data_IF_066161865142
#
_entry.id   IF_066161865142
#
_cell.length_a   1.000
_cell.length_b   1.000
_cell.length_c   1.000
_cell.angle_alpha   90.00
_cell.angle_beta   90.00
_cell.angle_gamma   90.00
#
_symmetry.space_group_name_H-M   'P 1'
#
loop_
_entity.id
_entity.type
_entity.pdbx_description
1 polymer ?
#
# COMPACT_ATOMS: atom_id res chain seq x y z
N UNK A 1 10.17 -6.73 7.06
CA UNK A 1 9.72 -5.42 7.06
C UNK A 1 9.87 -3.98 6.79
N UNK A 2 11.43 -4.27 6.26
CA UNK A 2 12.53 -2.50 6.14
C UNK A 2 12.20 -2.48 4.81
N UNK A 3 11.78 -3.91 3.74
CA UNK A 3 11.61 -3.85 2.52
C UNK A 3 10.55 -3.02 2.06
N UNK A 4 9.26 -2.71 2.56
CA UNK A 4 8.25 -1.90 2.22
C UNK A 4 8.37 -0.61 1.78
N UNK A 5 9.27 -0.42 3.43
CA UNK A 5 9.51 1.17 3.56
C UNK A 5 10.61 1.79 2.34
N UNK A 6 11.59 0.96 2.58
CA UNK A 6 12.84 0.94 1.04
C UNK A 6 12.03 1.21 -0.71
N UNK A 7 11.04 0.56 -0.52
CA UNK A 7 10.45 -0.04 -2.15
C UNK A 7 9.32 1.63 -2.33
N UNK A 8 8.79 2.06 -0.83
CA UNK A 8 7.76 3.24 -0.73
C UNK A 8 9.14 4.40 -1.09
N UNK A 9 9.54 4.50 -0.30
CA UNK A 9 10.89 5.11 -0.48
C UNK A 9 11.64 5.45 -2.01
N UNK A 10 11.60 4.57 -2.44
CA UNK A 10 12.07 4.42 -3.67
C UNK A 10 11.10 5.12 -4.78
N UNK A 11 9.70 4.76 -4.69
CA UNK A 11 8.56 5.41 -5.18
C UNK A 11 8.84 7.11 -5.38
N UNK A 12 8.70 7.81 -3.94
CA UNK A 12 9.12 8.39 -3.83
C UNK A 12 10.48 9.47 -4.56
N UNK A 13 11.19 8.95 -4.75
CA UNK A 13 12.79 9.30 -5.22
C UNK A 13 12.16 9.58 -6.40
N UNK A 14 11.19 8.62 -6.91
CA UNK A 14 10.99 8.47 -8.64
C UNK A 14 9.87 9.49 -9.34
N UNK A 15 9.63 10.07 -8.22
CA UNK A 15 8.00 10.69 -8.63
C UNK A 15 6.43 10.05 -8.27
N UNK A 16 6.95 8.49 -8.47
CA UNK A 16 5.46 7.58 -8.40
C UNK A 16 4.91 7.91 -6.82
N UNK A 17 3.58 7.49 -7.27
CA UNK A 17 2.55 7.67 -5.95
C UNK A 17 3.49 6.51 -4.37
N UNK A 18 3.20 6.75 -3.27
CA UNK A 18 4.30 5.90 -2.12
C UNK A 18 3.49 5.02 -2.23
N UNK A 19 2.95 3.77 -3.15
CA UNK A 19 2.59 2.62 -2.87
C UNK A 19 3.71 1.65 -3.19
N UNK A 20 3.79 0.54 -2.28
CA UNK A 20 4.53 -0.27 -2.62
C UNK A 20 4.00 -1.68 -2.04
N UNK A 21 3.65 -2.42 -3.18
CA UNK A 21 3.76 -4.47 -2.89
C UNK A 21 5.10 -4.90 -2.98
N UNK A 22 5.14 -5.97 -2.04
CA UNK A 22 6.12 -7.01 -1.93
C UNK A 22 5.17 -8.27 -2.25
N UNK A 23 6.24 -9.15 -2.88
CA UNK A 23 6.25 -10.45 -3.10
C UNK A 23 7.14 -11.10 -2.11
N UNK A 24 7.31 -12.19 -1.48
CA UNK A 24 8.21 -12.78 -0.32
C UNK A 24 7.82 -14.07 -0.27
N UNK A 25 9.33 -14.52 -0.50
CA UNK A 25 9.43 -16.29 -0.08
C UNK A 25 8.07 -16.62 1.15
N UNK A 26 8.15 -17.64 1.45
CA UNK A 26 7.27 -18.42 2.58
C UNK A 26 8.18 -18.28 3.63
N UNK A 27 9.72 -18.21 3.53
CA UNK A 27 10.12 -18.09 5.18
C UNK A 27 10.54 -16.97 5.04
N UNK A 28 9.93 -15.73 4.43
CA UNK A 28 9.64 -14.48 4.77
C UNK A 28 10.97 -13.91 4.85
N UNK A 29 12.20 -13.90 3.95
CA UNK A 29 13.54 -13.43 4.25
C UNK A 29 14.05 -12.25 2.83
N UNK A 30 13.37 -13.68 1.66
CA UNK A 30 13.50 -13.00 0.50
C UNK A 30 12.65 -12.13 -0.20
N UNK A 31 12.52 -10.99 -0.65
CA UNK A 31 11.95 -10.36 -1.67
C UNK A 31 12.00 -10.69 -3.12
N UNK A 32 10.91 -11.54 -3.35
CA UNK A 32 10.66 -12.15 -5.11
C UNK A 32 10.57 -10.83 -6.24
N UNK A 33 9.73 -9.87 -5.60
CA UNK A 33 8.96 -8.77 -6.56
C UNK A 33 8.87 -7.63 -5.89
N UNK A 34 8.85 -6.63 -5.97
CA UNK A 34 8.20 -5.41 -5.77
C UNK A 34 7.27 -4.58 -6.92
N UNK A 35 6.52 -4.21 -6.84
CA UNK A 35 5.32 -3.76 -7.93
C UNK A 35 4.06 -2.78 -7.46
N UNK A 36 4.35 -1.83 -8.49
CA UNK A 36 3.37 -0.89 -7.87
C UNK A 36 1.88 -0.77 -8.04
N UNK A 37 1.71 -2.07 -9.33
CA UNK A 37 0.06 -2.11 -9.40
C UNK A 37 -0.57 -3.46 -9.25
N UNK A 38 -0.91 -3.94 -8.15
CA UNK A 38 -1.45 -5.30 -7.26
C UNK A 38 -2.23 -6.17 -8.54
N UNK A 39 -3.29 -5.64 -9.55
CA UNK A 39 -4.34 -6.23 -10.13
C UNK A 39 -3.91 -7.61 -11.03
N UNK A 40 -2.42 -7.36 -11.41
CA UNK A 40 -2.12 -8.27 -12.76
C UNK A 40 -0.96 -9.34 -12.12
N UNK A 41 -0.75 -9.44 -11.02
CA UNK A 41 0.51 -10.19 -10.19
C UNK A 41 -0.19 -11.26 -9.79
N UNK A 42 0.44 -12.32 -9.75
CA UNK A 42 -0.05 -13.47 -9.46
C UNK A 42 0.16 -13.72 -7.96
N UNK A 43 -0.51 -13.19 -7.32
CA UNK A 43 -0.33 -12.93 -5.71
C UNK A 43 -1.35 -13.56 -5.05
N UNK A 44 -0.77 -14.18 -4.16
CA UNK A 44 -1.76 -15.48 -2.69
C UNK A 44 -1.83 -14.90 -1.75
N UNK A 45 -0.84 -13.64 -1.27
CA UNK A 45 -0.81 -13.27 0.34
C UNK A 45 -1.05 -11.73 -0.18
N UNK A 46 -1.90 -10.66 0.55
CA UNK A 46 -1.46 -9.45 0.72
C UNK A 46 -1.13 -8.87 2.32
N UNK A 47 0.03 -8.20 2.64
CA UNK A 47 0.41 -7.50 3.74
C UNK A 47 0.24 -5.50 3.52
N UNK A 48 -0.05 -5.55 4.54
CA UNK A 48 -0.73 -3.62 4.52
C UNK A 48 -0.57 -3.62 6.11
N UNK A 49 0.03 -2.04 5.70
CA UNK A 49 0.39 -1.39 7.31
C UNK A 49 -0.42 -0.29 7.87
N UNK A 50 -0.81 0.31 7.22
CA UNK A 50 -1.97 1.37 6.96
C UNK A 50 -3.26 1.00 6.75
N UNK A 51 -4.35 1.22 7.27
CA UNK A 51 -5.77 0.99 6.48
C UNK A 51 -6.18 2.23 5.43
N UNK A 52 -6.72 1.64 4.91
CA UNK A 52 -7.37 2.50 3.56
C UNK A 52 -7.78 3.67 3.95
N UNK A 53 -8.60 3.51 5.33
CA UNK A 53 -8.84 4.99 6.10
C UNK A 53 -8.35 5.74 6.07
N UNK A 54 -7.23 5.63 6.82
CA UNK A 54 -6.12 6.43 7.74
C UNK A 54 -5.36 7.32 6.62
N UNK A 55 -5.01 6.51 5.51
CA UNK A 55 -4.71 6.82 4.11
C UNK A 55 -5.50 7.97 3.56
N UNK A 56 -6.65 7.88 3.15
CA UNK A 56 -8.28 8.44 2.82
C UNK A 56 -7.70 9.37 3.34
N UNK A 57 -8.13 9.90 5.08
CA UNK A 57 -7.75 10.83 5.69
C UNK A 57 -6.83 11.78 5.76
N UNK A 58 -5.66 11.37 5.49
CA UNK A 58 -4.37 11.71 4.88
C UNK A 58 -4.48 12.84 3.64
N UNK A 59 -5.38 11.87 2.70
CA UNK A 59 -4.64 13.01 1.50
C UNK A 59 -6.48 14.10 0.99
N UNK A 60 -7.46 13.73 1.99
CA UNK A 60 -8.66 14.57 1.75
C UNK A 60 -9.86 13.89 0.64
N UNK A 61 -10.48 14.35 0.74
CA UNK A 61 -11.85 14.15 -0.07
C UNK A 61 -11.59 14.93 -1.76
N UNK A 62 -11.70 14.69 -2.64
CA UNK A 62 -11.63 15.44 -3.80
C UNK A 62 -10.26 15.96 -4.21
N UNK A 63 -9.00 15.02 -3.93
CA UNK A 63 -8.12 15.09 -4.40
C UNK A 63 -7.74 14.58 -5.70
N UNK A 64 -7.59 15.80 -6.80
CA UNK A 64 -7.18 15.89 -7.88
C UNK A 64 -6.07 14.15 -8.24
N UNK A 65 -5.12 14.15 -7.72
CA UNK A 65 -3.72 13.17 -7.67
C UNK A 65 -4.56 12.10 -7.19
N UNK A 66 -5.62 11.84 -6.23
CA UNK A 66 -6.27 10.93 -5.01
C UNK A 66 -7.25 10.56 -5.63
N UNK A 67 -7.84 10.02 -6.89
CA UNK A 67 -9.10 9.83 -7.10
C UNK A 67 -9.09 7.80 -6.26
N UNK A 68 -8.67 7.98 -5.84
CA UNK A 68 -9.22 6.59 -4.90
C UNK A 68 -9.96 6.19 -4.60
N UNK A 69 -11.08 5.18 -4.86
CA UNK A 69 -12.17 4.88 -4.24
C UNK A 69 -12.16 5.21 -2.47
N UNK A 70 -12.83 5.43 -2.07
CA UNK A 70 -12.74 4.81 0.15
C UNK A 70 -13.70 3.54 0.44
N UNK A 71 -12.72 1.83 -0.46
CA UNK A 71 -13.08 1.25 -0.33
C UNK A 71 -12.07 0.32 0.18
N UNK A 72 -12.11 -0.75 0.94
CA UNK A 72 -11.21 -1.45 1.63
C UNK A 72 -11.04 -2.40 0.31
N UNK A 73 -9.69 -2.81 0.61
CA UNK A 73 -9.43 -3.86 -0.26
C UNK A 73 -9.67 -5.34 -0.50
N UNK A 74 -10.31 -5.30 0.84
CA UNK A 74 -10.87 -6.96 1.14
C UNK A 74 -12.29 -6.40 0.29
N UNK A 75 -13.12 -5.89 0.35
CA UNK A 75 -14.36 -5.86 -0.28
C UNK A 75 -14.03 -5.72 -1.91
N UNK A 76 -13.24 -5.05 -2.53
CA UNK A 76 -12.10 -5.27 -3.72
C UNK A 76 -12.28 -6.67 -4.07
N UNK A 77 -11.61 -7.28 -3.52
CA UNK A 77 -10.96 -8.59 -3.58
C UNK A 77 -12.13 -9.61 -3.02
N UNK A 78 -13.00 -9.40 -2.44
CA UNK A 78 -14.04 -10.57 -2.13
C UNK A 78 -14.64 -11.06 -4.09
N UNK A 79 -14.36 -10.09 -5.21
CA UNK A 79 -14.87 -10.95 -6.31
C UNK A 79 -14.00 -11.53 -6.74
N UNK A 80 -12.39 -12.04 -6.04
CA UNK A 80 -11.32 -12.45 -6.92
C UNK A 80 -11.86 -14.26 -6.84
N UNK A 81 -11.11 -14.46 -7.81
CA UNK A 81 -11.50 -15.67 -7.99
C UNK A 81 -10.16 -16.91 -7.40
N UNK A 82 -9.30 -16.40 -7.00
CA UNK A 82 -7.98 -16.75 -6.10
C UNK A 82 -8.51 -16.55 -4.37
N UNK A 83 -8.03 -17.84 -3.67
CA UNK A 83 -7.81 -17.74 -2.64
C UNK A 83 -6.44 -16.78 -2.12
N UNK A 84 -6.79 -15.80 -1.67
CA UNK A 84 -5.21 -14.54 -0.98
C UNK A 84 -6.26 -14.45 0.24
N UNK A 85 -4.83 -14.86 1.00
CA UNK A 85 -4.47 -14.22 2.72
C UNK A 85 -4.10 -12.80 2.87
N UNK A 86 -5.12 -12.11 3.40
CA UNK A 86 -4.78 -10.82 3.88
C UNK A 86 -4.67 -10.70 5.23
N UNK A 87 -3.48 -9.56 5.31
CA UNK A 87 -2.96 -9.75 6.62
C UNK A 87 -2.74 -8.06 6.97
N UNK A 88 -3.06 -7.44 7.49
CA UNK A 88 -3.37 -6.02 7.81
C UNK A 88 -4.76 -5.30 8.69
N UNK A 89 -4.74 -4.20 9.03
CA UNK A 89 -3.60 -3.30 8.87
C UNK A 89 -2.90 -4.07 9.97
N UNK A 90 -1.66 -3.90 9.66
CA UNK A 90 0.05 -3.54 10.49
C UNK A 90 -0.45 -2.66 11.77
N UNK A 91 -1.40 -2.53 12.99
CA UNK A 91 -1.24 -1.53 13.70
C UNK A 91 0.03 -0.75 14.20
N UNK A 92 1.05 -1.70 14.61
CA UNK A 92 2.58 -1.18 15.41
C UNK A 92 3.10 -0.78 14.05
N UNK A 93 3.11 -0.79 12.58
CA UNK A 93 3.78 0.44 11.93
C UNK A 93 2.49 1.68 11.54
N UNK A 94 1.04 1.22 11.35
CA UNK A 94 0.07 2.74 10.99
C UNK A 94 0.92 3.94 10.93
N UNK A 95 1.21 4.51 12.17
CA UNK A 95 1.67 5.89 12.22
C UNK A 95 3.01 5.89 11.46
N UNK A 96 4.09 5.18 11.36
CA UNK A 96 4.88 4.81 10.44
C UNK A 96 4.84 5.32 9.05
N UNK A 97 4.15 4.22 8.38
CA UNK A 97 3.53 4.40 7.20
C UNK A 97 2.86 5.58 6.73
N UNK A 98 2.05 6.55 7.55
CA UNK A 98 1.26 7.79 7.43
C UNK A 98 1.94 8.74 7.61
N UNK A 99 2.87 8.52 8.08
CA UNK A 99 3.97 9.33 8.46
C UNK A 99 4.89 9.97 7.00
N UNK A 100 5.21 8.78 6.94
CA UNK A 100 6.09 8.28 5.45
C UNK A 100 5.77 8.70 4.10
N UNK A 101 4.11 8.52 4.01
CA UNK A 101 3.08 9.04 2.90
C UNK A 101 2.93 10.51 3.27
N UNK A 102 2.90 10.95 4.52
CA UNK A 102 2.64 12.32 4.97
C UNK A 102 3.58 13.44 4.12
N UNK A 103 5.09 13.12 3.63
CA UNK A 103 5.75 13.77 3.20
C UNK A 103 5.63 13.95 1.59
N UNK A 104 4.68 13.28 1.04
CA UNK A 104 4.71 13.03 -0.14
C UNK A 104 3.12 13.58 -0.79
N UNK A 105 2.70 13.16 0.16
CA UNK A 105 1.23 14.06 0.33
C UNK A 105 1.06 15.25 0.74
N UNK A 106 2.13 16.05 1.30
CA UNK A 106 1.86 17.76 2.04
C UNK A 106 1.65 18.43 0.47
N UNK A 107 2.86 18.22 -0.28
CA UNK A 107 2.11 18.95 -1.17
C UNK A 107 1.02 18.54 -2.80
N UNK A 108 0.60 18.36 -2.10
CA UNK A 108 -0.50 17.68 -3.12
C UNK A 108 -2.28 17.73 -2.16
N UNK A 109 -2.05 17.86 -1.14
CA UNK A 109 -3.17 18.01 -0.22
C UNK A 109 -4.09 19.72 -0.35
N UNK A 110 -5.41 19.91 -0.85
CA UNK A 110 -6.43 20.96 -0.86
C UNK A 110 -6.56 21.31 0.64
#
# INVERSE_FOLDING_TARGET
MSTCLRIQQRAIENGKQPFAAVLVRPDHDEVLLTHSNIDHANIGRIVYAASEERLAQLTGMGNEKNMTMAMPCRKVLEGSQKDLDIIGPITELEDQVVEASDVYWKSFRK
#
